data_IF_427578378475
#
_entry.id   IF_427578378475
#
_cell.length_a   1.000
_cell.length_b   1.000
_cell.length_c   1.000
_cell.angle_alpha   90.00
_cell.angle_beta   90.00
_cell.angle_gamma   90.00
#
_symmetry.space_group_name_H-M   'P 1'
#
loop_
_entity.id
_entity.type
_entity.pdbx_description
1 polymer ?
#
# COMPACT_ATOMS: atom_id res chain seq x y z
N UNK A 1 -57.29 1.36 -8.11
CA UNK A 1 -56.90 1.21 -9.25
C UNK A 1 -55.11 1.77 -9.41
N UNK A 2 -54.30 1.00 -9.33
CA UNK A 2 -54.11 -0.25 -9.24
C UNK A 2 -52.69 -0.64 -8.85
N UNK A 3 -52.38 -2.43 -8.39
CA UNK A 3 -51.16 -2.54 -8.31
C UNK A 3 -50.36 -1.98 -7.23
N UNK A 4 -50.52 -2.85 -6.14
CA UNK A 4 -50.07 -4.00 -5.58
C UNK A 4 -48.56 -4.35 -6.16
N UNK A 5 -47.37 -4.38 -5.33
CA UNK A 5 -46.23 -4.98 -5.68
C UNK A 5 -45.77 -4.91 -4.04
N UNK A 6 -45.73 -5.53 -2.75
CA UNK A 6 -46.35 -6.96 -2.76
C UNK A 6 -45.13 -6.87 -2.31
N UNK A 7 -44.71 -6.91 -1.29
CA UNK A 7 -43.53 -7.83 -0.21
C UNK A 7 -43.09 -9.09 -1.34
N UNK A 8 -42.03 -8.14 -1.67
CA UNK A 8 -40.69 -9.27 -2.16
C UNK A 8 -39.31 -8.53 -2.29
N UNK A 9 -38.93 -8.36 -0.85
CA UNK A 9 -37.20 -8.00 -0.46
C UNK A 9 -37.18 -8.57 0.91
N UNK A 10 -37.37 -9.40 1.10
CA UNK A 10 -37.17 -9.73 3.14
C UNK A 10 -35.67 -10.26 3.30
N UNK A 11 -35.17 -10.33 2.44
CA UNK A 11 -33.31 -10.56 1.58
C UNK A 11 -32.88 -9.65 0.68
N UNK A 12 -33.51 -8.84 -0.39
CA UNK A 12 -32.33 -8.32 -1.27
C UNK A 12 -32.09 -6.74 -0.51
N UNK A 13 -30.98 -6.57 -0.69
CA UNK A 13 -30.18 -5.50 -0.65
C UNK A 13 -30.81 -4.25 -1.06
N UNK A 14 -30.84 -3.10 -0.80
CA UNK A 14 -31.19 -1.97 -2.03
C UNK A 14 -30.10 -1.55 -2.55
N UNK A 15 -30.50 -1.47 -4.14
CA UNK A 15 -29.56 -1.70 -5.30
C UNK A 15 -28.77 -0.42 -4.91
N UNK A 16 -29.66 0.65 -4.39
CA UNK A 16 -28.70 2.02 -4.52
C UNK A 16 -27.91 1.92 -3.29
N UNK A 17 -28.10 1.30 -2.16
CA UNK A 17 -27.23 1.11 -0.87
C UNK A 17 -25.67 0.07 -1.99
N UNK A 18 -26.33 -0.93 -2.02
CA UNK A 18 -25.00 -1.58 -3.04
C UNK A 18 -24.03 -0.95 -3.76
N UNK A 19 -24.88 -0.22 -4.86
CA UNK A 19 -23.95 0.87 -5.55
C UNK A 19 -22.79 1.75 -4.74
N UNK A 20 -23.27 2.53 -3.90
CA UNK A 20 -22.76 3.22 -2.97
C UNK A 20 -21.47 3.16 -1.90
N UNK A 21 -21.90 1.30 -1.81
CA UNK A 21 -20.70 0.51 -1.30
C UNK A 21 -19.59 0.25 -2.06
N UNK A 22 -20.38 -0.23 -3.35
CA UNK A 22 -18.69 -0.43 -4.54
C UNK A 22 -18.41 0.85 -4.66
N UNK A 23 -18.62 1.92 -5.18
CA UNK A 23 -18.37 3.30 -4.91
C UNK A 23 -17.34 3.42 -3.90
N UNK A 24 -17.92 3.49 -2.87
CA UNK A 24 -17.14 3.85 -1.36
C UNK A 24 -15.65 3.00 -1.88
N UNK A 25 -15.76 1.33 -1.75
CA UNK A 25 -14.87 0.63 -1.87
C UNK A 25 -13.82 0.55 -2.81
N UNK A 26 -14.18 0.95 -3.94
CA UNK A 26 -13.39 1.45 -5.30
C UNK A 26 -12.76 2.60 -4.74
N UNK A 27 -13.18 3.95 -4.40
CA UNK A 27 -12.72 5.19 -4.12
C UNK A 27 -11.61 5.47 -2.64
N UNK A 28 -11.80 3.97 -1.98
CA UNK A 28 -10.77 3.38 -0.70
C UNK A 28 -9.78 2.44 -1.15
N UNK A 29 -10.09 2.32 -2.71
CA UNK A 29 -9.00 0.99 -3.47
C UNK A 29 -7.89 1.65 -3.43
N UNK A 30 -8.58 3.02 -4.54
CA UNK A 30 -7.77 3.75 -5.42
C UNK A 30 -6.93 4.79 -4.64
N UNK A 31 -6.59 4.65 -3.36
CA UNK A 31 -5.83 5.08 -1.65
C UNK A 31 -4.98 4.94 -1.97
N UNK A 32 -3.47 5.03 -1.69
CA UNK A 32 -2.10 4.68 -1.10
C UNK A 32 -2.28 4.16 -0.36
N UNK A 33 -1.53 3.31 0.04
CA UNK A 33 -1.54 2.47 1.92
C UNK A 33 -0.33 2.75 1.92
N UNK A 34 -0.14 3.29 3.62
CA UNK A 34 1.07 3.76 4.21
C UNK A 34 1.30 2.46 5.33
N UNK A 35 2.65 1.66 4.85
CA UNK A 35 3.08 0.52 5.65
C UNK A 35 4.20 1.56 6.56
N UNK A 36 3.84 0.84 7.92
CA UNK A 36 5.00 1.53 8.58
C UNK A 36 5.52 0.44 9.44
N UNK A 37 6.75 0.30 9.52
CA UNK A 37 8.18 -0.89 10.09
C UNK A 37 8.00 -0.38 11.54
N UNK A 38 7.30 -0.31 12.85
CA UNK A 38 7.60 0.12 13.94
C UNK A 38 8.58 -0.32 14.38
N UNK A 39 9.60 -0.10 15.82
CA UNK A 39 10.96 -0.60 16.33
C UNK A 39 11.31 -0.01 17.34
N UNK A 40 11.06 -0.35 18.80
CA UNK A 40 11.68 0.00 20.35
C UNK A 40 12.25 0.62 19.95
N UNK A 41 14.04 0.46 19.57
CA UNK A 41 15.16 0.93 19.41
C UNK A 41 15.88 0.85 17.98
N UNK A 42 16.96 1.99 18.33
CA UNK A 42 17.66 1.99 16.89
C UNK A 42 18.27 0.48 16.97
N UNK A 43 18.39 0.59 15.38
CA UNK A 43 19.33 -0.82 15.22
C UNK A 43 18.49 -2.06 15.09
N UNK A 44 17.30 -1.67 15.64
CA UNK A 44 16.67 -3.12 15.80
C UNK A 44 16.13 -3.30 14.36
N UNK A 45 16.62 -3.25 13.16
CA UNK A 45 16.71 -3.79 11.64
C UNK A 45 14.74 -3.07 11.16
N UNK A 46 14.87 -2.23 11.02
CA UNK A 46 13.05 -1.29 10.67
C UNK A 46 13.85 -1.13 9.46
N UNK A 47 14.64 -0.60 8.76
CA UNK A 47 15.43 -0.15 7.67
C UNK A 47 15.30 -1.22 6.93
N UNK A 48 16.33 -2.41 7.52
CA UNK A 48 17.09 -3.52 6.58
C UNK A 48 15.45 -4.73 6.55
N UNK A 49 14.43 -4.79 7.35
CA UNK A 49 12.71 -5.51 6.94
C UNK A 49 12.48 -4.71 5.97
N UNK A 50 12.61 -3.00 6.09
CA UNK A 50 11.80 -2.07 4.91
C UNK A 50 12.60 -2.47 3.64
N UNK A 51 13.68 -2.50 3.27
CA UNK A 51 13.93 -2.84 2.24
C UNK A 51 13.97 -4.41 1.54
N UNK A 52 14.21 -5.20 2.56
CA UNK A 52 14.13 -6.88 1.91
C UNK A 52 12.11 -6.87 1.74
N UNK A 53 11.30 -6.39 2.33
CA UNK A 53 9.62 -6.42 1.41
C UNK A 53 9.76 -5.68 -0.13
N UNK A 54 10.39 -4.19 0.35
CA UNK A 54 10.93 -3.57 -1.16
C UNK A 54 11.91 -4.71 -2.23
N UNK A 55 12.57 -5.29 -1.75
CA UNK A 55 13.14 -6.77 -2.97
C UNK A 55 11.94 -7.30 -3.09
N UNK A 56 11.24 -8.15 -2.70
CA UNK A 56 10.18 -8.99 -2.49
C UNK A 56 9.11 -8.37 -3.54
N UNK A 57 9.15 -6.98 -3.31
CA UNK A 57 7.29 -6.75 -3.95
C UNK A 57 8.50 -6.50 -5.54
N UNK A 58 9.53 -6.23 -5.71
CA UNK A 58 10.29 -6.15 -7.05
C UNK A 58 10.06 -7.61 -7.74
N UNK A 59 10.98 -8.29 -7.24
CA UNK A 59 11.12 -9.75 -7.25
C UNK A 59 9.89 -10.87 -7.39
N UNK A 60 9.32 -10.98 -6.47
CA UNK A 60 8.00 -11.89 -6.55
C UNK A 60 6.71 -11.51 -7.12
N UNK A 61 6.70 -10.29 -7.36
CA UNK A 61 5.36 -9.31 -7.34
C UNK A 61 5.27 -8.35 -8.73
N UNK A 62 6.74 -7.89 -8.97
CA UNK A 62 6.48 -7.55 -9.88
C UNK A 62 6.27 -6.44 -10.48
N UNK A 63 6.29 -5.63 -8.86
CA UNK A 63 5.65 -4.07 -8.84
C UNK A 63 7.00 -3.19 -9.11
N UNK A 64 6.34 -1.76 -9.77
CA UNK A 64 7.52 -0.80 -9.75
C UNK A 64 7.53 -0.42 -8.61
N UNK A 65 8.93 -0.28 -7.80
CA UNK A 65 9.20 -0.28 -6.75
C UNK A 65 10.77 1.07 -6.56
N UNK A 66 10.08 2.79 -6.40
CA UNK A 66 11.44 3.45 -6.15
C UNK A 66 11.86 3.90 -4.97
N UNK A 67 13.03 4.14 -3.99
CA UNK A 67 13.92 4.21 -3.54
C UNK A 67 13.31 5.83 -3.14
N UNK A 68 13.07 6.93 -2.64
CA UNK A 68 12.65 8.39 -2.30
C UNK A 68 13.40 8.29 -1.43
N UNK A 69 13.85 8.00 -0.14
CA UNK A 69 15.13 8.29 0.98
C UNK A 69 15.28 7.21 1.55
N UNK A 70 16.55 6.68 1.82
CA UNK A 70 17.07 5.80 2.36
C UNK A 70 18.16 6.07 3.52
N UNK A 71 18.23 5.30 4.56
CA UNK A 71 19.59 5.73 5.84
C UNK A 71 19.72 4.86 6.04
N UNK A 72 20.95 3.86 5.50
CA UNK A 72 21.89 2.79 5.90
C UNK A 72 22.34 3.14 7.09
N UNK A 73 22.81 3.60 7.41
CA UNK A 73 23.89 4.44 9.40
C UNK A 73 24.93 3.33 8.78
N UNK A 74 25.95 3.10 7.83
CA UNK A 74 26.96 2.52 7.64
C UNK A 74 26.92 1.35 7.95
N UNK A 75 25.78 0.63 7.80
CA UNK A 75 25.19 -0.86 7.54
C UNK A 75 25.57 -1.24 6.49
N UNK A 76 27.00 -2.29 6.09
CA UNK A 76 26.99 -2.88 4.40
C UNK A 76 25.90 -3.75 3.90
N UNK A 77 25.26 -4.76 4.95
CA UNK A 77 24.59 -5.20 4.58
C UNK A 77 22.82 -4.70 3.96
N UNK A 78 22.51 -3.58 5.09
CA UNK A 78 21.80 -2.39 4.33
C UNK A 78 21.45 -1.54 3.21
N UNK A 79 22.83 -1.67 3.13
CA UNK A 79 22.94 -0.59 1.82
C UNK A 79 23.27 -2.04 0.36
N UNK A 80 23.67 -3.18 0.93
CA UNK A 80 23.67 -4.19 -0.19
C UNK A 80 21.89 -4.53 -0.37
N UNK A 81 21.10 -3.92 0.26
CA UNK A 81 19.68 -4.42 -0.23
C UNK A 81 18.98 -3.54 -1.39
N UNK A 82 19.88 -2.41 -1.44
CA UNK A 82 19.64 -1.24 -2.42
C UNK A 82 19.43 -1.42 -3.88
N UNK A 83 20.98 -2.36 -3.58
CA UNK A 83 21.22 -3.09 -5.18
C UNK A 83 19.59 -3.61 -6.21
N UNK A 84 19.78 -3.40 -7.30
CA UNK A 84 18.86 -3.51 -8.26
C UNK A 84 16.85 -2.80 -7.62
N UNK A 85 17.00 -1.95 -6.87
CA UNK A 85 16.31 -0.95 -5.98
C UNK A 85 16.20 0.31 -7.47
N UNK A 86 15.52 1.39 -7.79
CA UNK A 86 15.60 2.15 -8.48
C UNK A 86 15.29 3.30 -7.16
N UNK A 87 16.61 4.07 -7.55
CA UNK A 87 16.58 5.51 -6.67
C UNK A 87 16.34 6.78 -7.28
N UNK A 88 15.39 7.33 -6.71
CA UNK A 88 15.18 8.28 -6.63
C UNK A 88 16.59 9.68 -6.63
N UNK A 89 16.99 10.24 -7.33
CA UNK A 89 18.07 11.73 -7.36
C UNK A 89 17.29 12.42 -6.18
N UNK A 90 18.23 12.93 -5.45
CA UNK A 90 17.86 13.46 -4.25
C UNK A 90 17.62 15.20 -5.04
N UNK A 91 16.78 16.04 -4.56
CA UNK A 91 15.96 17.37 -4.88
C UNK A 91 17.25 18.22 -4.27
N UNK A 92 18.19 18.61 -4.86
CA UNK A 92 18.84 19.62 -4.13
C UNK A 92 17.91 20.96 -3.97
N UNK A 93 18.15 21.35 -2.56
CA UNK A 93 17.44 22.61 -1.76
C UNK A 93 18.39 23.85 -1.56
N UNK A 94 18.31 25.13 -2.16
CA UNK A 94 19.05 26.25 -1.84
C UNK A 94 18.73 27.10 -0.69
#
# INVERSE_FOLDING_TARGET
MTGADGDAAAGRADPDELLRRVQADEARARRGKLRVFFGFAPGVGKTYRMLQVARDLVIDHKLDVVVGVVETHRRADTAALLLGLDLLPRRKVA
#
